data_IF_361701519007
#
_entry.id   IF_361701519007
#
_cell.length_a   1.000
_cell.length_b   1.000
_cell.length_c   1.000
_cell.angle_alpha   90.00
_cell.angle_beta   90.00
_cell.angle_gamma   90.00
#
_symmetry.space_group_name_H-M   'P 1'
#
loop_
_entity.id
_entity.type
_entity.pdbx_description
1 polymer ?
#
# COMPACT_ATOMS: atom_id res chain seq x y z
N UNK A 1 23.31 -0.93 12.69
CA UNK A 1 21.80 -0.95 12.40
C UNK A 1 20.89 -1.74 12.16
N UNK A 2 20.39 -2.61 12.65
CA UNK A 2 19.53 -3.82 12.42
C UNK A 2 18.05 -3.45 11.90
N UNK A 3 17.93 -4.26 10.68
CA UNK A 3 16.62 -4.53 10.36
C UNK A 3 15.69 -5.13 11.05
N UNK A 4 13.96 -4.59 11.57
CA UNK A 4 13.38 -5.38 12.85
C UNK A 4 12.25 -4.94 12.42
N UNK A 5 11.40 -6.38 12.62
CA UNK A 5 10.17 -6.49 12.77
C UNK A 5 9.52 -6.85 13.90
N UNK A 6 8.57 -5.87 14.01
CA UNK A 6 7.76 -5.94 15.56
C UNK A 6 5.86 -6.56 14.84
N UNK A 7 4.98 -7.01 15.59
CA UNK A 7 3.80 -7.58 15.52
C UNK A 7 3.41 -7.26 16.38
N UNK A 8 2.37 -6.38 16.48
CA UNK A 8 1.45 -5.54 17.68
C UNK A 8 -0.24 -5.96 16.87
N UNK A 9 -0.84 -6.60 18.48
CA UNK A 9 -2.12 -7.12 18.38
C UNK A 9 -2.96 -6.74 19.38
N UNK A 10 -4.04 -6.21 18.78
CA UNK A 10 -5.29 -6.06 20.09
C UNK A 10 -5.50 -7.66 20.59
N UNK A 11 -5.12 -6.70 22.29
CA UNK A 11 -5.51 -8.01 23.59
C UNK A 11 -7.08 -8.30 23.09
N UNK A 12 -7.72 -9.64 23.38
CA UNK A 12 -8.78 -9.78 23.77
C UNK A 12 -9.56 -8.79 24.75
N UNK A 13 -11.05 -7.82 23.70
CA UNK A 13 -11.49 -7.32 24.64
C UNK A 13 -11.16 -6.02 24.47
N UNK A 14 -10.07 -6.10 23.25
CA UNK A 14 -10.35 -4.56 22.99
C UNK A 14 -9.76 -5.22 21.16
N UNK A 15 -9.47 -5.76 20.88
CA UNK A 15 -9.52 -6.66 19.41
C UNK A 15 -11.32 -6.01 18.45
N UNK A 16 -11.57 -4.88 19.01
CA UNK A 16 -12.76 -4.62 17.66
C UNK A 16 -12.65 -4.17 16.45
N UNK A 17 -11.61 -3.81 15.99
CA UNK A 17 -11.32 -4.38 14.29
C UNK A 17 -11.08 -5.97 13.88
N UNK A 18 -10.99 -6.95 14.41
CA UNK A 18 -11.08 -7.80 14.51
C UNK A 18 -12.79 -8.51 14.31
N UNK A 19 -13.07 -8.03 14.87
CA UNK A 19 -14.75 -8.42 15.48
C UNK A 19 -14.97 -7.88 14.67
N UNK A 20 -15.18 -6.46 13.92
CA UNK A 20 -15.86 -5.98 12.75
C UNK A 20 -15.23 -6.87 11.96
N UNK A 21 -14.45 -7.09 10.92
CA UNK A 21 -13.91 -7.87 10.16
C UNK A 21 -14.72 -9.16 10.40
N UNK A 22 -14.86 -10.04 11.26
CA UNK A 22 -15.82 -11.15 11.36
C UNK A 22 -17.32 -10.87 11.08
N UNK A 23 -17.68 -10.19 11.64
CA UNK A 23 -19.16 -9.49 11.51
C UNK A 23 -19.07 -9.33 10.09
N UNK A 24 -18.07 -8.31 9.23
CA UNK A 24 -18.58 -8.14 7.88
C UNK A 24 -18.30 -9.20 6.88
N UNK A 25 -17.37 -10.26 6.78
CA UNK A 25 -17.24 -11.60 6.47
C UNK A 25 -18.44 -12.80 6.70
N UNK A 26 -19.03 -12.41 7.50
CA UNK A 26 -20.55 -13.07 8.05
C UNK A 26 -21.73 -12.57 7.14
N UNK A 27 -21.80 -11.52 7.15
CA UNK A 27 -22.90 -10.23 6.47
C UNK A 27 -22.74 -10.49 4.92
N UNK A 28 -21.58 -10.25 4.46
CA UNK A 28 -21.41 -9.97 2.94
C UNK A 28 -21.11 -11.19 2.31
N UNK A 29 -20.15 -12.31 3.10
CA UNK A 29 -19.99 -13.18 2.47
C UNK A 29 -20.34 -14.79 2.56
N UNK A 30 -21.07 -14.83 3.50
CA UNK A 30 -21.73 -15.78 4.25
C UNK A 30 -20.79 -16.71 4.75
N UNK A 31 -19.53 -16.12 5.63
CA UNK A 31 -18.37 -16.75 5.95
C UNK A 31 -18.42 -16.65 7.21
N UNK A 32 -18.76 -17.47 8.09
CA UNK A 32 -18.51 -17.09 9.52
C UNK A 32 -16.95 -18.56 10.13
N UNK A 33 -16.49 -17.14 10.15
CA UNK A 33 -15.27 -17.17 10.90
C UNK A 33 -14.86 -16.85 12.61
N UNK A 34 -14.75 -17.35 13.69
CA UNK A 34 -14.16 -17.54 15.06
C UNK A 34 -12.92 -17.32 15.28
N UNK A 35 -12.75 -15.95 16.71
CA UNK A 35 -11.07 -16.04 16.54
C UNK A 35 -10.08 -15.67 15.59
N UNK A 36 -11.11 -14.31 14.30
CA UNK A 36 -10.09 -13.60 13.59
C UNK A 36 -9.09 -12.93 14.18
N UNK A 37 -7.78 -12.72 13.96
CA UNK A 37 -6.79 -11.99 14.26
C UNK A 37 -6.27 -11.01 13.84
N UNK A 38 -6.33 -9.96 14.23
CA UNK A 38 -5.23 -8.59 13.20
C UNK A 38 -4.34 -8.49 13.56
N UNK A 39 -2.86 -8.18 12.81
CA UNK A 39 -1.95 -8.13 13.27
C UNK A 39 -1.68 -7.24 12.70
N UNK A 40 -1.04 -5.83 13.44
CA UNK A 40 -0.08 -4.63 12.69
C UNK A 40 1.13 -5.05 12.43
N UNK A 41 1.98 -5.38 11.37
CA UNK A 41 3.15 -5.42 11.53
C UNK A 41 4.22 -4.43 11.27
N UNK A 42 5.35 -3.81 11.63
CA UNK A 42 5.83 -3.05 11.63
C UNK A 42 7.48 -3.50 11.21
N UNK A 43 7.50 -3.02 9.76
CA UNK A 43 9.53 -3.53 9.58
C UNK A 43 9.84 -2.13 9.34
N UNK A 44 11.15 -2.06 10.43
CA UNK A 44 12.15 -0.75 10.90
C UNK A 44 13.60 -1.04 9.98
N UNK A 45 13.83 0.00 9.17
CA UNK A 45 14.96 -0.42 8.44
C UNK A 45 15.59 0.45 9.25
N UNK A 46 16.86 0.55 9.13
CA UNK A 46 18.31 1.48 9.87
C UNK A 46 18.02 1.86 11.38
N UNK A 47 17.08 1.61 12.12
CA UNK A 47 17.18 1.97 13.13
C UNK A 47 18.37 2.09 13.91
N UNK A 48 18.17 3.56 14.93
CA UNK A 48 19.53 3.71 15.93
C UNK A 48 19.08 4.14 16.99
N UNK A 49 17.75 4.34 17.47
CA UNK A 49 17.16 4.24 18.89
C UNK A 49 17.45 3.41 19.58
N UNK A 50 16.79 3.39 20.91
CA UNK A 50 16.94 2.33 21.64
C UNK A 50 15.52 1.51 21.33
N UNK A 51 15.70 0.08 20.53
CA UNK A 51 14.82 -1.03 20.30
C UNK A 51 13.05 -0.80 21.42
N UNK A 52 13.68 -0.98 22.85
CA UNK A 52 12.69 -1.23 23.55
C UNK A 52 11.94 -0.31 23.98
N UNK A 53 12.83 1.11 24.22
CA UNK A 53 12.03 2.17 23.96
C UNK A 53 10.93 2.13 22.66
N UNK A 54 11.38 2.39 21.72
CA UNK A 54 10.29 2.34 20.29
C UNK A 54 9.13 1.19 20.52
N UNK A 55 9.91 0.14 20.58
CA UNK A 55 8.57 -1.12 20.73
C UNK A 55 7.43 -0.61 22.03
N UNK A 56 8.04 -0.42 23.51
CA UNK A 56 6.91 0.02 24.17
C UNK A 56 6.02 1.63 24.52
N UNK A 57 6.71 2.36 23.99
CA UNK A 57 6.41 3.86 23.66
C UNK A 57 5.39 4.22 22.69
N UNK A 58 6.15 4.30 21.42
CA UNK A 58 5.55 4.15 19.81
C UNK A 58 4.57 2.82 19.18
N UNK A 59 5.08 1.86 19.45
CA UNK A 59 4.14 0.75 18.92
C UNK A 59 3.14 -0.03 19.41
N UNK A 60 3.17 -0.30 20.63
CA UNK A 60 2.13 -0.13 21.44
C UNK A 60 1.71 0.43 22.52
N UNK A 61 0.45 -0.02 23.01
CA UNK A 61 0.06 0.42 24.48
C UNK A 61 0.12 -0.56 25.34
N UNK A 62 0.69 -0.73 26.34
CA UNK A 62 0.89 -2.26 27.13
C UNK A 62 -0.19 -2.76 27.65
N UNK A 63 -0.87 -1.50 27.64
CA UNK A 63 -2.70 -1.95 28.23
C UNK A 63 -3.29 -2.55 27.82
N UNK A 64 -3.42 -2.38 26.27
CA UNK A 64 -4.19 -2.96 25.05
C UNK A 64 -3.60 -4.05 24.28
N UNK A 65 -2.33 -3.53 24.25
CA UNK A 65 -1.99 -4.43 22.84
C UNK A 65 -0.63 -5.46 23.90
N UNK A 66 -0.48 -6.47 22.63
CA UNK A 66 0.24 -7.31 22.91
C UNK A 66 1.63 -6.84 21.92
N UNK A 67 2.76 -7.11 22.00
CA UNK A 67 4.17 -7.37 20.85
C UNK A 67 5.44 -7.86 20.92
N UNK A 68 5.23 -8.61 19.67
CA UNK A 68 6.22 -9.51 19.44
C UNK A 68 7.07 -9.21 18.49
N UNK A 69 8.13 -9.97 18.22
CA UNK A 69 8.90 -10.44 17.32
C UNK A 69 8.93 -11.37 16.52
N UNK A 70 8.16 -12.32 16.94
CA UNK A 70 8.14 -13.59 16.39
C UNK A 70 6.58 -13.63 16.23
N UNK A 71 6.05 -14.36 14.89
CA UNK A 71 4.67 -14.56 15.09
C UNK A 71 4.97 -15.96 14.41
N UNK A 72 3.39 -17.01 15.37
CA UNK A 72 3.34 -17.91 15.14
C UNK A 72 2.41 -18.60 14.01
N UNK A 73 2.98 -18.72 12.76
CA UNK A 73 1.78 -18.82 11.64
C UNK A 73 1.76 -20.65 11.28
N UNK A 74 2.15 -21.16 11.69
CA UNK A 74 2.52 -22.77 11.21
C UNK A 74 1.00 -23.41 11.45
N UNK A 75 0.39 -24.02 10.57
CA UNK A 75 -0.98 -24.69 10.68
C UNK A 75 -2.02 -23.80 10.31
N UNK A 76 -1.96 -22.33 10.81
CA UNK A 76 -2.61 -21.33 9.74
C UNK A 76 -2.79 -20.70 8.92
N UNK A 77 -3.96 -20.47 8.30
CA UNK A 77 -4.38 -19.70 7.78
C UNK A 77 -4.31 -18.46 7.59
N UNK A 78 -3.73 -17.62 6.34
CA UNK A 78 -3.30 -16.11 6.88
C UNK A 78 -2.71 -15.65 5.57
N UNK A 79 -3.33 -14.30 5.47
CA UNK A 79 -2.70 -13.48 4.50
C UNK A 79 -2.00 -12.18 5.15
N UNK A 80 -1.15 -11.60 4.48
CA UNK A 80 -0.20 -10.00 4.91
C UNK A 80 -1.09 -9.14 3.39
N UNK A 81 -0.94 -7.94 4.26
CA UNK A 81 -1.64 -7.00 3.13
C UNK A 81 -0.45 -5.63 3.37
N UNK A 82 -0.17 -4.96 2.65
CA UNK A 82 0.77 -3.47 2.38
C UNK A 82 0.06 -2.64 1.24
N UNK A 83 0.25 -1.22 1.90
CA UNK A 83 0.46 -0.37 1.04
C UNK A 83 0.99 -0.62 -1.04
N UNK A 84 0.76 -0.19 -1.51
CA UNK A 84 1.34 -0.31 -2.86
C UNK A 84 2.16 0.82 -2.68
N UNK A 85 3.82 0.40 -3.46
CA UNK A 85 4.22 1.78 -3.69
C UNK A 85 4.20 2.75 -4.01
N UNK A 86 4.30 3.66 -3.72
CA UNK A 86 3.63 5.28 -3.29
C UNK A 86 2.69 5.59 -3.01
N UNK A 87 1.67 4.95 -2.80
CA UNK A 87 0.81 5.17 -1.49
C UNK A 87 1.14 5.68 -0.39
N UNK A 88 0.26 6.45 0.69
CA UNK A 88 0.77 7.32 1.70
C UNK A 88 0.23 5.95 2.45
N UNK A 89 1.14 5.70 3.55
CA UNK A 89 1.11 5.06 4.73
C UNK A 89 0.96 6.23 6.03
N UNK A 90 -0.07 5.90 6.97
CA UNK A 90 -0.02 6.80 7.51
C UNK A 90 0.50 6.59 9.08
N UNK A 91 -0.10 5.32 8.91
CA UNK A 91 0.47 4.14 10.36
C UNK A 91 2.25 4.50 10.53
N UNK A 92 2.83 3.99 9.29
CA UNK A 92 4.18 4.25 8.64
C UNK A 92 4.61 5.50 9.26
N UNK A 93 4.34 6.49 8.63
CA UNK A 93 4.71 7.69 9.15
C UNK A 93 4.23 8.37 10.26
N UNK A 94 3.26 8.03 10.81
CA UNK A 94 3.35 8.39 12.62
C UNK A 94 4.16 7.86 13.72
N UNK A 95 4.50 6.42 13.45
CA UNK A 95 5.42 5.87 13.47
C UNK A 95 6.94 6.05 14.17
N UNK A 96 7.26 6.75 12.50
CA UNK A 96 8.46 7.66 11.86
C UNK A 96 8.50 8.95 13.18
N UNK A 97 7.73 9.68 12.61
CA UNK A 97 7.98 10.62 13.66
C UNK A 97 7.70 10.64 15.14
N UNK A 98 6.97 9.69 15.52
CA UNK A 98 7.14 9.53 17.37
C UNK A 98 8.81 8.97 17.73
N UNK A 99 9.34 7.72 16.67
CA UNK A 99 10.78 7.80 16.85
C UNK A 99 11.83 8.83 16.74
N UNK A 100 11.36 9.45 15.54
CA UNK A 100 12.25 10.90 15.98
C UNK A 100 11.72 11.79 16.88
N UNK A 101 10.48 11.91 17.54
CA UNK A 101 10.16 12.86 18.74
C UNK A 101 11.35 12.23 20.07
N UNK A 102 10.94 10.71 20.07
CA UNK A 102 11.68 10.24 21.18
C UNK A 102 13.04 9.82 21.35
N UNK A 103 13.70 10.15 20.15
CA UNK A 103 14.91 10.07 19.80
C UNK A 103 15.58 11.38 20.26
N UNK A 104 14.96 12.47 20.24
CA UNK A 104 15.11 13.58 20.04
C UNK A 104 16.31 14.03 18.92
N UNK A 105 16.23 13.26 18.22
CA UNK A 105 17.15 13.72 17.16
C UNK A 105 16.59 12.66 15.57
N UNK A 106 16.29 13.47 14.36
CA UNK A 106 15.89 12.73 13.15
C UNK A 106 16.87 11.73 13.24
N UNK A 107 15.99 10.47 12.83
CA UNK A 107 16.56 8.96 12.14
C UNK A 107 16.78 9.21 11.13
N UNK A 108 17.66 8.10 10.76
CA UNK A 108 17.72 7.90 9.26
C UNK A 108 16.71 6.47 8.87
N UNK A 109 16.16 6.44 9.90
CA UNK A 109 15.11 4.87 9.74
C UNK A 109 14.26 4.83 8.75
N UNK A 110 13.59 4.29 8.43
CA UNK A 110 12.48 4.01 7.42
C UNK A 110 11.70 3.11 8.50
N UNK A 111 10.31 3.17 7.66
CA UNK A 111 9.51 2.01 8.63
C UNK A 111 8.21 1.89 7.43
N UNK A 112 7.67 0.63 7.42
CA UNK A 112 7.18 0.33 6.45
C UNK A 112 6.41 -0.46 7.19
N UNK A 113 4.35 -0.38 7.43
CA UNK A 113 3.50 -1.18 7.55
C UNK A 113 2.75 -2.01 6.77
N UNK A 114 2.43 -2.97 7.46
CA UNK A 114 1.38 -4.19 7.05
C UNK A 114 0.19 -4.48 7.65
N UNK A 115 -0.42 -5.41 7.31
CA UNK A 115 -1.85 -5.61 8.60
C UNK A 115 -1.70 -7.44 8.44
N UNK A 116 -1.89 -7.94 8.77
CA UNK A 116 -1.93 -9.62 8.89
C UNK A 116 -3.00 -10.20 9.49
N UNK A 117 -3.89 -11.05 8.50
CA UNK A 117 -5.18 -11.83 8.88
C UNK A 117 -4.78 -12.79 9.18
N UNK A 118 -5.51 -12.99 10.38
CA UNK A 118 -5.22 -15.24 10.38
C UNK A 118 -5.91 -15.33 11.08
N UNK A 119 -6.78 -16.21 10.33
CA UNK A 119 -7.84 -17.23 9.91
C UNK A 119 -7.65 -18.18 11.10
N UNK A 120 -8.27 -18.92 11.77
CA UNK A 120 -8.21 -19.75 13.00
C UNK A 120 -9.08 -21.39 12.43
N UNK A 121 -9.69 -20.86 11.71
CA UNK A 121 -11.03 -21.54 11.67
C UNK A 121 -10.64 -22.92 10.11
N UNK A 122 -11.30 -23.88 10.14
CA UNK A 122 -11.27 -24.42 8.73
C UNK A 122 -11.66 -23.67 7.50
N UNK A 123 -11.29 -22.93 7.24
CA UNK A 123 -11.10 -22.14 6.14
C UNK A 123 -10.52 -22.71 4.72
N UNK A 124 -11.50 -23.34 4.09
CA UNK A 124 -10.74 -23.91 2.44
C UNK A 124 -10.25 -22.58 1.59
N UNK A 125 -9.13 -22.87 0.80
CA UNK A 125 -8.75 -22.06 -0.65
C UNK A 125 -9.36 -21.56 -1.36
N UNK A 126 -11.34 -21.84 -1.47
CA UNK A 126 -11.80 -20.77 -2.18
C UNK A 126 -12.28 -19.51 -1.37
N UNK A 127 -12.66 -20.12 -0.07
CA UNK A 127 -12.94 -19.06 1.27
C UNK A 127 -11.92 -18.01 1.21
N UNK A 128 -10.24 -18.27 1.50
CA UNK A 128 -9.52 -17.32 1.69
C UNK A 128 -9.52 -16.79 0.53
N UNK A 129 -9.39 -16.91 -0.70
CA UNK A 129 -9.27 -16.14 -1.86
C UNK A 129 -10.50 -15.28 -1.94
N UNK A 130 -12.25 -15.54 -1.65
CA UNK A 130 -12.73 -14.71 -1.68
C UNK A 130 -12.76 -13.66 -0.53
N UNK A 131 -12.28 -14.10 0.87
CA UNK A 131 -11.68 -13.48 1.62
C UNK A 131 -10.61 -12.56 1.18
N UNK A 132 -9.66 -12.41 0.56
CA UNK A 132 -8.84 -11.92 0.18
C UNK A 132 -9.35 -10.93 -1.16
N UNK A 133 -9.45 -11.31 -1.85
CA UNK A 133 -10.85 -10.28 -2.93
C UNK A 133 -11.56 -9.26 -2.27
N UNK A 134 -12.11 -9.26 -1.41
CA UNK A 134 -13.37 -8.58 -0.57
C UNK A 134 -12.28 -7.32 0.18
N UNK A 135 -10.92 -8.13 0.84
CA UNK A 135 -10.74 -7.09 1.83
C UNK A 135 -9.09 -5.97 1.01
N UNK A 136 -8.84 -6.42 -0.22
CA UNK A 136 -7.91 -5.95 -0.64
C UNK A 136 -8.20 -5.15 -1.60
N UNK A 137 -8.07 -3.92 -1.38
CA UNK A 137 -8.51 -3.54 -2.69
C UNK A 137 -7.41 -3.08 -3.53
N UNK A 138 -7.05 -3.48 -5.04
CA UNK A 138 -5.97 -3.81 -5.72
C UNK A 138 -5.51 -2.09 -6.04
N UNK A 139 -6.14 -0.88 -5.87
CA UNK A 139 -5.83 0.64 -6.31
C UNK A 139 -4.69 0.78 -4.94
N UNK A 140 -5.23 0.36 -3.97
CA UNK A 140 -4.18 1.18 -2.61
C UNK A 140 -3.27 -0.01 -1.85
N UNK A 141 -3.81 -1.27 -2.22
CA UNK A 141 -3.24 -2.44 -1.50
C UNK A 141 -2.49 -3.68 -2.80
N UNK A 142 -1.85 -4.38 -1.72
CA UNK A 142 -1.43 -5.98 -2.40
C UNK A 142 -1.17 -6.61 -1.33
N UNK A 143 -0.94 -7.90 -1.69
CA UNK A 143 -0.42 -9.40 -0.35
C UNK A 143 1.20 -8.77 -0.65
N UNK A 144 1.48 -9.08 0.92
CA UNK A 144 2.77 -8.74 1.29
C UNK A 144 3.48 -10.05 1.62
N UNK A 145 4.74 -11.00 1.42
CA UNK A 145 5.17 -11.68 1.43
C UNK A 145 5.88 -11.34 3.02
N UNK A 146 5.33 -12.25 3.98
CA UNK A 146 6.24 -12.11 4.99
C UNK A 146 7.40 -12.58 5.51
N UNK A 147 8.28 -13.49 4.83
CA UNK A 147 9.01 -14.48 4.65
C UNK A 147 10.19 -13.26 4.16
N UNK A 148 9.96 -12.36 3.64
CA UNK A 148 10.99 -11.29 3.14
C UNK A 148 11.06 -9.93 3.94
N UNK A 149 12.00 -9.75 4.51
CA UNK A 149 12.24 -8.21 5.36
C UNK A 149 12.86 -7.46 4.27
N UNK A 150 12.70 -7.07 3.50
CA UNK A 150 13.47 -6.06 2.96
C UNK A 150 12.59 -4.68 2.13
N UNK A 151 13.05 -3.95 2.05
CA UNK A 151 12.34 -2.44 1.40
C UNK A 151 12.95 -2.40 0.18
N UNK A 152 11.59 -2.64 -0.63
CA UNK A 152 11.81 -2.35 -2.29
C UNK A 152 11.94 -0.97 -2.22
N UNK A 153 13.39 -0.52 -3.49
CA UNK A 153 13.63 0.44 -4.10
C UNK A 153 12.64 1.05 -4.91
N UNK A 154 11.91 2.03 -4.39
CA UNK A 154 11.39 2.12 -5.89
C UNK A 154 12.25 3.02 -6.71
N UNK A 155 12.32 2.73 -7.75
CA UNK A 155 12.94 2.49 -8.45
C UNK A 155 12.37 3.95 -10.21
N UNK A 156 12.02 4.86 -9.77
CA UNK A 156 11.21 6.09 -10.72
C UNK A 156 12.45 5.77 -11.33
N UNK A 157 11.46 5.19 -12.99
CA UNK A 157 12.45 5.02 -14.52
C UNK A 157 11.82 6.99 -14.31
N UNK A 158 13.45 7.73 -14.69
CA UNK A 158 13.34 9.07 -14.70
C UNK A 158 13.23 9.40 -15.74
N UNK A 159 12.91 8.60 -17.04
CA UNK A 159 12.83 8.59 -18.24
C UNK A 159 11.39 9.07 -18.71
N UNK A 160 11.32 10.02 -19.22
CA UNK A 160 9.96 11.10 -19.13
C UNK A 160 9.20 10.75 -20.91
N UNK A 161 8.77 9.62 -21.16
CA UNK A 161 8.13 9.26 -22.60
C UNK A 161 7.45 10.80 -22.91
N UNK A 162 8.47 10.93 -24.00
CA UNK A 162 7.84 12.28 -25.32
C UNK A 162 6.87 11.60 -26.15
N UNK A 163 6.05 11.92 -27.03
CA UNK A 163 5.29 11.59 -28.04
C UNK A 163 5.91 12.61 -29.31
N UNK A 164 7.12 11.75 -29.70
CA UNK A 164 7.81 12.93 -30.63
C UNK A 164 7.25 13.39 -31.91
N UNK A 165 6.21 12.55 -32.43
CA UNK A 165 5.38 12.93 -33.56
C UNK A 165 4.28 13.35 -33.48
N UNK A 166 3.57 14.09 -32.19
CA UNK A 166 2.37 14.27 -31.74
C UNK A 166 1.95 15.59 -32.61
N UNK A 167 2.87 16.46 -33.17
CA UNK A 167 2.60 17.64 -33.36
C UNK A 167 2.22 17.21 -34.96
N UNK A 168 2.47 16.22 -35.38
CA UNK A 168 2.80 15.83 -37.14
C UNK A 168 1.76 14.66 -37.33
N UNK A 169 1.09 14.51 -36.02
CA UNK A 169 -0.53 13.13 -36.60
C UNK A 169 -1.34 14.19 -37.50
N UNK A 170 -1.83 13.20 -38.06
CA UNK A 170 -3.02 13.38 -38.86
C UNK A 170 -4.60 13.13 -37.84
N UNK A 171 -5.62 13.04 -38.17
CA UNK A 171 -6.42 13.22 -37.34
C UNK A 171 -6.78 11.28 -37.03
N UNK A 172 -6.48 10.68 -37.97
CA UNK A 172 -6.85 9.34 -37.88
C UNK A 172 -5.90 8.65 -36.52
N UNK A 173 -4.75 9.09 -37.26
CA UNK A 173 -3.53 8.61 -35.90
C UNK A 173 -3.49 8.99 -34.40
N UNK A 174 -4.55 10.31 -34.56
CA UNK A 174 -4.47 11.16 -33.34
C UNK A 174 -5.67 10.24 -32.35
N UNK A 175 -7.00 9.96 -33.05
CA UNK A 175 -8.00 8.96 -33.02
C UNK A 175 -7.53 8.01 -32.31
N UNK A 176 -6.38 7.27 -33.07
CA UNK A 176 -6.04 5.72 -32.74
C UNK A 176 -5.08 6.07 -31.51
N UNK A 177 -4.24 7.20 -31.38
CA UNK A 177 -3.75 7.67 -29.94
C UNK A 177 -4.87 7.93 -28.37
N UNK A 178 -5.56 8.62 -28.75
CA UNK A 178 -6.55 8.91 -27.97
C UNK A 178 -7.11 7.30 -27.61
N UNK A 179 -7.61 6.56 -28.11
CA UNK A 179 -8.16 5.62 -27.98
C UNK A 179 -6.96 4.56 -26.97
N UNK A 180 -5.67 4.25 -28.01
CA UNK A 180 -4.72 3.33 -27.78
C UNK A 180 -4.59 3.50 -26.23
N UNK A 181 -4.56 4.86 -25.83
CA UNK A 181 -3.74 5.26 -24.36
C UNK A 181 -5.26 5.84 -23.55
N UNK A 182 -5.86 5.53 -23.77
CA UNK A 182 -7.77 4.81 -22.89
C UNK A 182 -7.72 6.49 -22.48
N UNK A 183 -7.27 7.56 -23.14
CA UNK A 183 -7.83 9.25 -23.47
C UNK A 183 -9.10 9.29 -23.10
N UNK A 184 -10.29 10.00 -21.90
CA UNK A 184 -11.07 10.36 -21.59
C UNK A 184 -11.82 11.86 -22.42
N UNK A 185 -10.52 12.76 -22.62
CA UNK A 185 -10.73 13.90 -23.22
C UNK A 185 -11.75 13.12 -24.90
N UNK A 186 -12.10 14.79 -25.68
CA UNK A 186 -12.91 14.66 -26.69
C UNK A 186 -11.99 14.48 -27.63
N UNK A 187 -11.94 14.82 -29.18
CA UNK A 187 -10.98 14.33 -30.13
C UNK A 187 -10.43 15.79 -30.27
N UNK A 188 -11.93 16.54 -30.43
CA UNK A 188 -11.82 18.07 -30.52
C UNK A 188 -10.77 18.76 -29.50
N UNK A 189 -10.84 18.23 -28.59
CA UNK A 189 -9.82 18.69 -27.31
C UNK A 189 -8.54 18.67 -27.73
N UNK A 190 -8.01 17.03 -28.00
CA UNK A 190 -7.02 16.93 -28.46
C UNK A 190 -6.30 17.16 -29.64
N UNK A 191 -7.53 17.51 -30.20
CA UNK A 191 -6.71 18.53 -31.77
C UNK A 191 -6.49 19.85 -31.12
N UNK A 192 -7.43 20.48 -30.41
CA UNK A 192 -6.49 21.95 -29.77
C UNK A 192 -5.25 21.87 -29.07
N UNK A 193 -5.29 20.87 -27.88
CA UNK A 193 -4.44 20.45 -27.77
C UNK A 193 -2.90 20.48 -28.45
N UNK A 194 -3.36 19.31 -29.49
CA UNK A 194 -2.14 19.58 -30.87
C UNK A 194 -1.58 20.89 -31.77
N UNK A 195 -2.58 21.75 -31.41
CA UNK A 195 -2.59 22.91 -31.82
C UNK A 195 -1.89 23.78 -31.03
N UNK A 196 -2.06 23.75 -29.87
CA UNK A 196 -1.32 24.42 -29.00
C UNK A 196 0.13 24.03 -28.96
N UNK A 197 0.19 22.23 -28.91
CA UNK A 197 2.64 22.20 -29.03
C UNK A 197 3.04 22.49 -30.34
N UNK A 198 2.03 22.50 -31.52
CA UNK A 198 2.16 23.16 -32.76
C UNK A 198 3.03 24.44 -32.27
N UNK A 199 2.39 25.42 -32.03
CA UNK A 199 2.27 26.78 -31.77
C UNK A 199 3.81 27.06 -30.88
N UNK A 200 3.58 26.31 -29.70
CA UNK A 200 4.67 26.50 -29.21
C UNK A 200 6.56 25.66 -29.78
N UNK A 201 6.15 24.58 -31.13
CA UNK A 201 7.22 24.20 -31.51
C UNK A 201 7.85 23.12 -30.75
N UNK A 202 7.21 22.60 -29.74
CA UNK A 202 7.31 20.87 -29.32
C UNK A 202 6.20 19.88 -29.14
N UNK A 203 6.74 18.87 -28.72
CA UNK A 203 6.18 17.14 -28.38
C UNK A 203 5.91 17.58 -26.94
N UNK A 204 4.65 16.86 -27.06
CA UNK A 204 4.22 16.65 -25.40
C UNK A 204 4.83 15.62 -24.63
N UNK A 205 4.93 15.28 -23.51
CA UNK A 205 5.03 14.32 -22.61
C UNK A 205 3.80 13.13 -22.10
N UNK A 206 4.30 12.12 -22.22
CA UNK A 206 3.13 11.53 -21.48
C UNK A 206 2.09 12.37 -20.27
N UNK A 207 3.30 12.71 -19.55
CA UNK A 207 2.66 13.12 -18.54
C UNK A 207 1.92 14.59 -18.21
N UNK A 208 2.48 15.40 -19.37
CA UNK A 208 1.24 16.48 -20.11
C UNK A 208 -0.01 15.70 -20.66
N UNK A 209 -0.01 15.17 -21.49
CA UNK A 209 -1.56 14.80 -21.98
C UNK A 209 -1.89 13.93 -21.05
N UNK A 210 -1.71 13.19 -20.01
CA UNK A 210 -2.37 12.51 -18.94
C UNK A 210 -2.47 13.98 -18.23
N UNK A 211 -2.01 14.60 -17.50
CA UNK A 211 -2.75 15.47 -17.00
C UNK A 211 -3.43 16.56 -17.66
N UNK A 212 -3.92 16.90 -18.74
CA UNK A 212 -4.48 17.28 -20.38
C UNK A 212 -5.96 16.24 -19.60
N UNK A 213 -5.70 15.06 -19.65
CA UNK A 213 -7.22 14.40 -19.99
C UNK A 213 -7.76 14.27 -18.56
N UNK A 214 -7.28 14.92 -17.36
CA UNK A 214 -7.52 14.88 -15.80
C UNK A 214 -9.18 15.90 -16.09
#
# INVERSE_FOLDING_TARGET
MSDLRFFVEKKKGFDLDAKRLEKQLREELGIDIKDLRLINCYDIFNLSADKENVKKMILSEPVTDSITEELDLKGKKYFAVEFLPGQFDQRADSALQCIDIVSSTKQNADVLTSKIIILNDEINDEELNKIKKFYINPIEMREKDLSVLKKEEILFNSEVITYNDFTSLNDKDLEKMRVGLGLSISFEDLKFIQEYFKKINRNPTETEIKVLDT
#
